data_IF_546792835839
#
_entry.id   IF_546792835839
#
_cell.length_a   1.000
_cell.length_b   1.000
_cell.length_c   1.000
_cell.angle_alpha   90.00
_cell.angle_beta   90.00
_cell.angle_gamma   90.00
#
_symmetry.space_group_name_H-M   'P 1'
#
loop_
_entity.id
_entity.type
_entity.pdbx_description
1 polymer ?
#
# COMPACT_ATOMS: atom_id res chain seq x y z
N UNK A 1 4.89 -13.16 -6.49
CA UNK A 1 5.59 -11.77 -6.73
C UNK A 1 3.85 -10.96 -6.57
N UNK A 2 4.18 -9.25 -6.33
CA UNK A 2 3.58 -8.48 -5.89
C UNK A 2 2.67 -8.37 -7.20
N UNK A 3 1.50 -7.78 -7.68
CA UNK A 3 1.21 -7.18 -9.08
C UNK A 3 -0.09 -6.21 -8.60
N UNK A 4 0.07 -4.93 -8.96
CA UNK A 4 -1.13 -3.98 -8.73
C UNK A 4 -1.35 -3.87 -9.90
N UNK A 5 -3.21 -3.63 -9.94
CA UNK A 5 -3.61 -3.18 -11.30
C UNK A 5 -5.39 -2.29 -10.73
N UNK A 6 -4.58 -1.28 -11.88
CA UNK A 6 -6.16 -0.30 -11.58
C UNK A 6 -6.50 -0.16 -12.87
N UNK A 7 -7.75 0.84 -12.34
CA UNK A 7 -8.61 1.27 -13.33
C UNK A 7 -7.88 2.68 -14.23
N UNK A 8 -8.22 3.16 -15.41
CA UNK A 8 -7.57 4.00 -16.48
C UNK A 8 -7.62 5.18 -15.70
N UNK A 9 -8.95 5.74 -15.71
CA UNK A 9 -9.07 6.81 -14.41
C UNK A 9 -8.39 7.04 -13.43
N UNK A 10 -7.60 6.32 -12.75
CA UNK A 10 -7.25 5.84 -11.65
C UNK A 10 -5.73 6.55 -12.16
N UNK A 11 -5.30 7.95 -11.63
CA UNK A 11 -3.52 8.50 -11.43
C UNK A 11 -2.73 7.41 -10.36
N UNK A 12 -1.68 6.56 -10.45
CA UNK A 12 -1.59 5.38 -9.55
C UNK A 12 0.00 5.97 -9.43
N UNK A 13 0.33 6.54 -8.73
CA UNK A 13 1.85 7.26 -7.55
C UNK A 13 2.00 6.48 -6.97
N UNK A 14 3.33 5.31 -7.11
CA UNK A 14 4.00 4.71 -6.41
C UNK A 14 5.08 5.35 -5.91
N UNK A 15 4.94 5.51 -4.62
CA UNK A 15 6.35 6.64 -3.38
C UNK A 15 7.15 5.29 -3.11
N UNK A 16 6.78 3.67 -2.62
CA UNK A 16 7.54 2.80 -2.38
C UNK A 16 7.27 1.67 -2.52
N UNK A 17 8.07 0.76 -2.65
CA UNK A 17 8.00 -0.40 -2.66
C UNK A 17 9.17 -1.40 -2.64
N UNK A 18 8.60 -2.96 -1.82
CA UNK A 18 9.40 -3.96 -1.72
C UNK A 18 9.02 -5.23 -1.97
N UNK A 19 9.62 -6.58 -1.55
CA UNK A 19 8.81 -7.47 -1.65
C UNK A 19 7.78 -8.16 -1.01
N UNK A 20 7.82 -7.17 0.41
CA UNK A 20 6.92 -7.15 1.57
C UNK A 20 5.67 -5.93 1.52
N UNK A 21 5.81 -5.29 0.19
CA UNK A 21 4.72 -4.07 0.22
C UNK A 21 4.90 -3.29 -0.88
N UNK A 22 3.57 -2.79 -1.40
CA UNK A 22 3.37 -1.25 -2.39
C UNK A 22 2.57 -0.50 -1.85
N UNK A 23 3.50 0.81 -1.87
CA UNK A 23 2.78 1.98 -1.12
C UNK A 23 2.43 3.20 -2.25
N UNK A 24 1.50 3.53 -2.41
CA UNK A 24 1.51 5.05 -3.22
C UNK A 24 0.11 5.55 -2.71
N UNK A 25 -0.07 6.82 -3.82
CA UNK A 25 -1.24 7.62 -3.75
C UNK A 25 -1.84 7.39 -4.89
N UNK A 26 -3.34 7.96 -4.64
CA UNK A 26 -4.44 7.89 -5.91
C UNK A 26 -4.96 8.92 -5.89
N UNK A 27 -4.68 9.42 -6.93
CA UNK A 27 -5.93 10.67 -7.39
C UNK A 27 -6.66 10.49 -8.76
N UNK A 28 -8.01 10.40 -8.10
CA UNK A 28 -9.11 10.14 -8.81
C UNK A 28 -9.33 11.15 -9.16
N UNK A 29 -9.40 11.74 -10.91
CA UNK A 29 -9.67 12.38 -11.97
C UNK A 29 -11.41 12.45 -12.31
N UNK A 30 -11.88 11.70 -11.26
CA UNK A 30 -14.23 12.29 -11.49
C UNK A 30 -14.53 12.71 -10.76
N UNK A 31 -13.90 12.23 -9.14
CA UNK A 31 -14.50 12.58 -7.79
C UNK A 31 -13.23 13.46 -7.04
N UNK A 32 -12.28 14.02 -7.78
CA UNK A 32 -11.36 14.63 -6.96
C UNK A 32 -10.73 14.36 -5.93
N UNK A 33 -10.74 13.18 -5.54
CA UNK A 33 -10.56 12.55 -4.35
C UNK A 33 -9.09 12.27 -4.08
N UNK A 34 -8.28 12.77 -3.11
CA UNK A 34 -6.49 11.53 -3.20
C UNK A 34 -7.15 11.11 -1.88
N UNK A 35 -6.11 9.63 -2.27
CA UNK A 35 -6.22 8.84 -1.04
C UNK A 35 -5.20 7.94 -1.30
N UNK A 36 -4.42 7.37 -0.23
CA UNK A 36 -3.12 5.95 -0.12
C UNK A 36 -3.83 4.77 -0.26
N UNK A 37 -2.90 4.24 -1.59
CA UNK A 37 -3.09 2.67 -1.36
C UNK A 37 -1.39 1.91 -0.88
N UNK A 38 -2.31 1.13 0.02
CA UNK A 38 -0.78 0.35 0.62
C UNK A 38 -1.15 -1.18 0.64
N UNK A 39 -0.57 -1.77 -0.17
CA UNK A 39 -0.45 -3.19 -0.40
C UNK A 39 0.11 -3.71 0.14
N UNK A 40 0.40 -4.70 1.57
CA UNK A 40 0.81 -5.63 2.04
C UNK A 40 1.14 -7.28 1.69
N UNK A 41 2.52 -7.54 1.81
CA UNK A 41 2.44 -8.90 1.73
C UNK A 41 3.57 -9.54 2.92
N UNK A 42 2.81 -9.74 4.03
CA UNK A 42 3.63 -10.81 4.96
C UNK A 42 5.07 -11.21 4.63
N UNK A 43 5.87 -11.09 5.39
CA UNK A 43 7.09 -11.97 5.78
C UNK A 43 6.81 -13.27 5.78
N UNK A 44 7.23 -14.23 4.75
CA UNK A 44 6.87 -15.58 4.87
C UNK A 44 7.27 -16.31 6.24
N UNK A 45 8.16 -15.80 6.54
CA UNK A 45 9.03 -16.51 7.49
C UNK A 45 8.69 -16.34 9.29
N UNK A 46 8.34 -17.34 9.32
CA UNK A 46 7.27 -17.59 10.88
C UNK A 46 7.93 -16.72 12.02
N UNK A 47 9.17 -16.40 11.87
CA UNK A 47 10.16 -15.93 12.98
C UNK A 47 10.08 -14.52 12.29
N UNK A 48 9.55 -13.76 11.20
CA UNK A 48 9.59 -12.53 10.63
C UNK A 48 8.29 -11.94 10.33
N UNK A 49 6.66 -13.06 11.08
CA UNK A 49 5.66 -12.05 11.15
C UNK A 49 5.01 -10.74 11.90
N UNK A 50 6.21 -10.33 12.93
CA UNK A 50 6.11 -9.56 13.98
C UNK A 50 6.59 -8.17 12.97
N UNK A 51 7.42 -8.31 12.03
CA UNK A 51 7.93 -7.30 11.11
C UNK A 51 6.69 -7.04 10.16
N UNK A 52 5.88 -7.26 9.60
CA UNK A 52 5.34 -6.78 9.17
C UNK A 52 3.89 -5.89 9.70
N UNK A 53 3.79 -6.49 11.72
CA UNK A 53 3.10 -5.23 12.12
C UNK A 53 3.83 -3.88 12.06
N UNK A 54 5.27 -3.95 12.18
CA UNK A 54 6.16 -2.78 12.35
C UNK A 54 6.21 -2.16 11.25
N UNK A 55 6.18 -2.65 9.70
CA UNK A 55 6.06 -1.95 8.37
C UNK A 55 4.51 -1.56 8.51
N UNK A 56 3.82 -2.17 8.71
CA UNK A 56 2.27 -1.23 8.93
C UNK A 56 2.27 -0.55 9.93
N UNK A 57 2.81 -0.45 10.98
CA UNK A 57 3.01 0.90 11.61
C UNK A 57 4.10 1.86 11.58
N UNK A 58 4.65 2.00 10.76
CA UNK A 58 5.50 2.63 9.90
C UNK A 58 4.98 2.92 8.51
N UNK A 59 3.98 2.67 7.71
CA UNK A 59 3.24 3.12 6.64
C UNK A 59 2.50 3.78 7.34
N UNK A 60 1.53 3.20 8.53
CA UNK A 60 0.19 4.24 8.86
C UNK A 60 1.16 6.02 9.54
N UNK A 61 2.33 5.52 9.88
CA UNK A 61 2.58 7.13 10.50
C UNK A 61 2.82 7.98 9.48
N UNK A 62 3.19 7.40 8.10
CA UNK A 62 4.03 8.08 6.89
C UNK A 62 3.18 8.95 6.18
N UNK A 63 1.70 8.49 6.65
CA UNK A 63 0.32 8.57 5.53
C UNK A 63 -0.71 9.54 6.04
N UNK A 64 -0.65 10.63 5.62
CA UNK A 64 -1.73 11.94 6.06
C UNK A 64 -3.03 12.26 5.49
N UNK A 65 -3.54 11.40 5.51
CA UNK A 65 -4.59 10.94 4.68
C UNK A 65 -5.21 9.69 4.65
N UNK A 66 -6.96 9.62 4.09
CA UNK A 66 -7.61 8.42 3.70
C UNK A 66 -6.58 7.27 3.21
N UNK A 67 -6.37 6.19 3.68
CA UNK A 67 -5.89 4.96 3.24
C UNK A 67 -6.49 3.77 3.16
N UNK A 68 -6.79 3.20 2.24
CA UNK A 68 -7.14 1.87 1.76
C UNK A 68 -5.76 0.87 2.15
N UNK A 69 -5.65 -0.23 3.05
CA UNK A 69 -4.68 -1.15 3.09
C UNK A 69 -5.51 -2.50 2.52
N UNK A 70 -4.68 -3.28 1.51
CA UNK A 70 -5.04 -4.48 0.81
C UNK A 70 -4.01 -5.38 1.56
N UNK A 71 -4.25 -7.01 2.09
CA UNK A 71 -3.86 -8.17 2.38
C UNK A 71 -3.71 -8.90 1.47
N UNK A 72 -2.99 -9.34 0.63
CA UNK A 72 -2.85 -10.40 -0.29
C UNK A 72 -2.38 -11.66 0.68
N UNK A 73 -2.92 -12.76 0.72
CA UNK A 73 -2.59 -14.01 1.26
C UNK A 73 -1.64 -15.15 0.00
#
# INVERSE_FOLDING_TARGET
GLAFMWMENLCVNISSYSINHIHGWCDDEETREHWGITDIYGYLEEQNKWKTWLLVGSLARHNQGAMALLWGF
#
